data_IF_807514074268
#
_entry.id   IF_807514074268
#
_cell.length_a   1.000
_cell.length_b   1.000
_cell.length_c   1.000
_cell.angle_alpha   90.00
_cell.angle_beta   90.00
_cell.angle_gamma   90.00
#
_symmetry.space_group_name_H-M   'P 1'
#
loop_
_entity.id
_entity.type
_entity.pdbx_description
1 polymer ?
#
# COMPACT_ATOMS: atom_id res chain seq x y z
N UNK A 1 5.79 -6.98 22.53
CA UNK A 1 6.33 -7.04 21.16
C UNK A 1 4.91 -6.31 20.09
N UNK A 2 5.74 -5.53 18.97
CA UNK A 2 4.72 -4.65 18.44
C UNK A 2 4.80 -5.78 17.61
N UNK A 3 3.44 -5.91 16.79
CA UNK A 3 3.01 -7.02 16.13
C UNK A 3 3.33 -6.26 14.54
N UNK A 4 4.64 -6.51 13.61
CA UNK A 4 5.10 -5.57 12.98
C UNK A 4 4.33 -6.42 11.87
N UNK A 5 3.37 -5.53 10.49
CA UNK A 5 2.93 -6.45 9.54
C UNK A 5 4.30 -6.76 8.46
N UNK A 6 4.44 -7.69 8.14
CA UNK A 6 5.88 -7.58 6.90
C UNK A 6 6.06 -7.00 5.80
N UNK A 7 6.85 -6.68 5.27
CA UNK A 7 6.99 -5.57 4.36
C UNK A 7 6.26 -5.89 2.98
N UNK A 8 6.23 -7.35 2.88
CA UNK A 8 5.38 -7.73 1.37
C UNK A 8 3.97 -7.29 1.68
N UNK A 9 3.99 -7.71 2.71
CA UNK A 9 2.10 -7.68 3.23
C UNK A 9 1.74 -5.97 2.99
N UNK A 10 2.33 -5.05 3.10
CA UNK A 10 2.54 -3.65 2.70
C UNK A 10 2.55 -3.42 1.84
N UNK A 11 3.34 -3.83 0.65
CA UNK A 11 3.21 -3.84 -0.36
C UNK A 11 2.61 -4.27 -1.26
N UNK A 12 2.03 -5.50 -0.93
CA UNK A 12 0.23 -6.17 -1.32
C UNK A 12 -0.97 -4.56 -1.30
N UNK A 13 -0.97 -4.68 0.25
CA UNK A 13 -2.07 -3.81 -0.03
C UNK A 13 -1.49 -2.28 -0.54
N UNK A 14 -0.85 -1.83 -0.82
CA UNK A 14 0.02 -0.40 -1.69
C UNK A 14 -0.61 -1.20 -3.25
N UNK A 15 -0.08 -2.17 -3.53
CA UNK A 15 -0.63 -1.82 -4.63
C UNK A 15 -2.10 -2.41 -4.99
N UNK A 16 -2.74 -3.21 -4.06
CA UNK A 16 -4.25 -2.98 -4.33
C UNK A 16 -4.78 -1.69 -4.43
N UNK A 17 -4.36 -0.77 -3.63
CA UNK A 17 -4.74 0.44 -3.58
C UNK A 17 -4.75 1.50 -4.63
N UNK A 18 -3.66 1.23 -5.06
CA UNK A 18 -3.39 1.79 -6.48
C UNK A 18 -3.57 1.20 -7.82
N UNK A 19 -3.87 0.28 -7.51
CA UNK A 19 -5.02 -0.68 -8.60
C UNK A 19 -6.22 -0.59 -9.38
N UNK A 20 -6.90 -0.77 -7.81
CA UNK A 20 -8.34 -0.93 -7.97
C UNK A 20 -8.75 0.68 -7.58
N UNK A 21 -9.58 1.10 -7.88
CA UNK A 21 -10.66 1.68 -7.90
C UNK A 21 -11.15 2.43 -6.91
N UNK A 22 -10.61 1.18 -5.60
CA UNK A 22 -11.28 1.29 -3.86
C UNK A 22 -10.81 2.17 -3.33
N UNK A 23 -11.70 2.87 -2.16
CA UNK A 23 -11.22 3.70 -1.16
C UNK A 23 -10.15 3.07 -0.36
N UNK A 24 -9.51 3.93 0.57
CA UNK A 24 -8.46 3.53 1.19
C UNK A 24 -9.25 2.95 2.57
N UNK A 25 -10.85 3.11 3.24
CA UNK A 25 -11.35 2.28 4.06
C UNK A 25 -12.19 0.57 3.59
N UNK A 26 -11.82 0.72 2.29
CA UNK A 26 -12.32 -0.85 1.81
C UNK A 26 -11.16 -1.43 1.71
N UNK A 27 -9.62 -0.59 1.05
CA UNK A 27 -8.99 -1.32 1.25
C UNK A 27 -8.03 -1.78 2.71
N UNK A 28 -8.81 -0.76 3.62
CA UNK A 28 -8.31 -1.34 5.03
C UNK A 28 -9.10 -2.14 5.70
N UNK A 29 -10.09 -2.52 4.94
CA UNK A 29 -11.01 -3.63 5.63
C UNK A 29 -10.77 -5.05 5.38
N UNK A 30 -10.18 -5.15 3.97
CA UNK A 30 -9.45 -6.30 3.42
C UNK A 30 -8.08 -6.48 3.76
N UNK A 31 -7.48 -5.64 4.54
CA UNK A 31 -5.78 -5.79 4.61
C UNK A 31 -5.91 -5.56 6.44
N UNK A 32 -6.94 -5.33 7.11
CA UNK A 32 -7.32 -5.09 8.48
C UNK A 32 -6.07 -4.43 8.71
N UNK A 33 -6.02 -2.94 8.35
CA UNK A 33 -4.89 -1.60 8.94
C UNK A 33 -6.03 -0.77 8.54
N UNK A 34 -5.31 0.94 9.28
CA UNK A 34 -5.14 2.12 9.09
C UNK A 34 -5.47 2.68 8.02
N UNK A 35 -6.45 3.73 7.30
CA UNK A 35 -5.87 4.65 6.26
C UNK A 35 -4.58 5.54 6.63
N UNK A 36 -4.51 5.90 7.90
CA UNK A 36 -3.40 5.99 8.18
C UNK A 36 -2.13 5.67 7.63
N UNK A 37 -1.88 4.16 8.28
CA UNK A 37 -1.13 2.99 8.47
C UNK A 37 -0.76 3.16 6.64
N UNK A 38 -1.64 2.65 5.91
CA UNK A 38 -1.69 2.27 4.41
C UNK A 38 -1.30 3.89 3.69
N UNK A 39 -1.58 5.10 3.87
CA UNK A 39 -1.50 5.80 3.33
C UNK A 39 0.60 6.52 3.49
N UNK A 40 1.09 6.33 4.75
CA UNK A 40 2.07 5.94 5.35
C UNK A 40 3.06 4.87 4.15
N UNK A 41 2.19 3.94 3.72
CA UNK A 41 3.41 2.70 3.33
C UNK A 41 3.03 3.07 1.51
N UNK A 42 2.21 4.05 1.16
CA UNK A 42 1.91 4.88 -0.08
C UNK A 42 2.92 5.52 -0.50
N UNK A 43 2.95 6.43 0.63
CA UNK A 43 4.38 7.33 0.74
C UNK A 43 5.70 6.95 0.84
N UNK A 44 5.90 5.89 1.63
CA UNK A 44 7.05 5.11 1.66
C UNK A 44 7.62 4.91 0.22
N UNK A 45 6.81 4.05 -0.66
CA UNK A 45 6.71 3.63 -1.75
C UNK A 45 7.21 4.56 -3.00
N UNK A 46 6.66 5.35 -2.67
CA UNK A 46 7.20 6.83 -3.55
C UNK A 46 8.10 7.69 -3.53
N UNK A 47 8.53 7.90 -2.13
CA UNK A 47 10.01 7.97 -1.92
C UNK A 47 10.91 7.27 -2.07
N UNK A 48 10.77 5.74 -2.14
CA UNK A 48 12.11 5.13 -2.66
C UNK A 48 12.27 4.34 -3.86
N UNK A 49 11.55 5.27 -5.07
CA UNK A 49 11.21 4.87 -6.33
C UNK A 49 10.68 3.68 -7.33
N UNK A 50 9.79 2.61 -6.01
CA UNK A 50 9.64 1.10 -6.49
C UNK A 50 8.52 1.21 -7.20
N UNK A 51 7.80 2.23 -7.39
CA UNK A 51 6.59 2.44 -7.91
C UNK A 51 6.32 3.10 -9.37
N UNK A 52 7.86 3.92 -9.66
CA UNK A 52 7.68 4.78 -11.00
C UNK A 52 7.96 3.60 -12.39
N UNK A 53 8.70 2.96 -11.96
CA UNK A 53 8.59 1.73 -12.75
C UNK A 53 7.72 0.61 -13.57
N UNK A 54 6.66 0.55 -12.85
CA UNK A 54 5.48 -0.21 -13.30
C UNK A 54 4.43 0.14 -14.00
N UNK A 55 4.30 1.51 -14.01
CA UNK A 55 2.96 2.29 -14.63
C UNK A 55 3.84 2.42 -16.06
N UNK A 56 4.57 3.02 -16.29
CA UNK A 56 5.32 3.28 -17.88
C UNK A 56 5.44 1.83 -18.15
N UNK A 57 5.16 0.86 -18.19
CA UNK A 57 5.07 -0.60 -18.91
C UNK A 57 3.61 -0.60 -19.23
N UNK A 58 2.65 -0.28 -18.95
CA UNK A 58 1.02 -0.31 -19.06
C UNK A 58 0.86 0.58 -20.08
#
# INVERSE_FOLDING_TARGET
MTNHKSEDYKLTAVEYYLIEDKSQEEVCKIFNCKPRSLMRWVSRNWKCGTIQQKIERI
#
